data_IF_451090332850
#
_entry.id   IF_451090332850
#
_cell.length_a   1.000
_cell.length_b   1.000
_cell.length_c   1.000
_cell.angle_alpha   90.00
_cell.angle_beta   90.00
_cell.angle_gamma   90.00
#
_symmetry.space_group_name_H-M   'P 1'
#
loop_
_entity.id
_entity.type
_entity.pdbx_description
1 polymer ?
#
# COMPACT_ATOMS: atom_id res chain seq x y z
N UNK A 1 -3.28 -7.23 2.83
CA UNK A 1 -1.47 -6.75 2.40
C UNK A 1 -1.67 -6.61 0.87
N UNK A 2 -1.49 -5.74 0.49
CA UNK A 2 -1.30 -5.65 -1.07
C UNK A 2 0.87 -5.54 -1.70
N UNK A 3 1.42 -6.76 -0.81
CA UNK A 3 2.37 -7.06 -1.09
C UNK A 3 3.63 -6.56 -0.30
N UNK A 4 5.17 -6.52 -0.74
CA UNK A 4 5.56 -5.99 0.34
C UNK A 4 5.68 -5.61 1.81
N UNK A 5 5.04 -6.87 2.55
CA UNK A 5 5.00 -6.81 4.20
C UNK A 5 6.29 -7.01 4.74
N UNK A 6 7.32 -7.63 4.11
CA UNK A 6 8.57 -7.49 5.31
C UNK A 6 9.63 -7.36 3.49
N UNK A 7 10.71 -6.62 3.92
CA UNK A 7 11.99 -5.88 3.52
C UNK A 7 13.29 -6.49 3.15
N UNK A 8 13.28 -8.02 4.46
CA UNK A 8 14.36 -8.75 4.22
C UNK A 8 14.44 -9.61 4.72
N UNK A 9 15.14 -10.75 4.46
CA UNK A 9 15.02 -12.27 5.05
C UNK A 9 15.77 -12.07 6.46
N UNK A 10 15.38 -13.46 6.96
CA UNK A 10 14.72 -13.54 8.63
C UNK A 10 15.77 -12.63 9.25
N UNK A 11 15.10 -11.56 9.87
CA UNK A 11 15.02 -10.91 10.84
C UNK A 11 14.88 -10.72 12.22
N UNK A 12 15.15 -10.19 13.30
CA UNK A 12 14.32 -9.95 14.65
C UNK A 12 12.76 -9.30 14.54
N UNK A 13 12.70 -8.54 13.32
CA UNK A 13 11.61 -8.31 13.20
C UNK A 13 10.20 -9.16 13.14
N UNK A 14 10.48 -10.40 12.06
CA UNK A 14 9.51 -11.80 11.89
C UNK A 14 9.41 -12.37 13.23
N UNK A 15 10.52 -12.70 14.11
CA UNK A 15 9.93 -13.09 15.68
C UNK A 15 8.89 -12.24 16.28
N UNK A 16 9.13 -10.71 16.52
CA UNK A 16 8.39 -9.88 16.90
C UNK A 16 6.85 -9.84 16.36
N UNK A 17 7.06 -9.91 15.08
CA UNK A 17 5.73 -10.02 14.59
C UNK A 17 4.99 -11.57 14.83
N UNK A 18 5.71 -12.34 14.74
CA UNK A 18 5.26 -14.05 15.45
C UNK A 18 4.59 -14.01 16.32
N UNK A 19 4.63 -12.98 17.21
CA UNK A 19 4.99 -12.90 18.86
C UNK A 19 3.35 -12.08 18.88
N UNK A 20 3.51 -10.64 18.20
CA UNK A 20 2.71 -10.16 17.87
C UNK A 20 0.92 -10.54 17.52
N UNK A 21 1.44 -11.66 16.59
CA UNK A 21 0.55 -12.44 15.56
C UNK A 21 -0.42 -13.50 16.99
N UNK A 22 0.37 -13.47 17.63
CA UNK A 22 -0.32 -14.47 18.98
C UNK A 22 -1.41 -14.25 19.47
N UNK A 23 -1.30 -12.53 19.70
CA UNK A 23 -2.27 -11.64 20.67
C UNK A 23 -3.40 -11.45 19.73
N UNK A 24 -3.28 -12.04 18.51
CA UNK A 24 -4.70 -11.34 17.41
C UNK A 24 -4.69 -12.79 16.93
N UNK A 25 -4.73 -13.75 17.15
CA UNK A 25 -5.17 -15.16 16.71
C UNK A 25 -6.23 -15.08 15.41
N UNK A 26 -6.75 -14.84 15.81
CA UNK A 26 -8.39 -14.53 15.03
C UNK A 26 -8.76 -13.32 14.10
N UNK A 27 -7.46 -12.16 13.69
CA UNK A 27 -7.60 -11.64 12.78
C UNK A 27 -6.87 -12.17 11.63
N UNK A 28 -7.87 -12.46 10.51
CA UNK A 28 -7.71 -12.75 9.21
C UNK A 28 -6.31 -12.07 8.29
N UNK A 29 -5.46 -12.33 8.16
CA UNK A 29 -4.53 -11.51 7.09
C UNK A 29 -4.44 -12.36 5.68
N UNK A 30 -5.04 -11.90 4.89
CA UNK A 30 -4.22 -11.89 3.14
C UNK A 30 -3.12 -11.31 3.03
N UNK A 31 -2.17 -12.00 2.56
CA UNK A 31 -1.44 -11.50 1.21
C UNK A 31 -1.58 -11.76 -0.22
N UNK A 32 -1.27 -11.18 -0.87
CA UNK A 32 -1.20 -10.48 -2.27
C UNK A 32 0.53 -10.70 -2.42
N UNK A 33 1.29 -11.59 -2.25
CA UNK A 33 2.52 -11.35 -2.74
C UNK A 33 3.30 -10.52 -3.68
N UNK A 34 3.85 -9.76 -3.07
CA UNK A 34 4.68 -8.66 -3.97
C UNK A 34 6.39 -9.55 -3.95
N UNK A 35 7.00 -8.00 -4.85
CA UNK A 35 8.58 -8.66 -4.84
C UNK A 35 9.60 -8.98 -4.13
N UNK A 36 9.52 -8.67 -2.64
CA UNK A 36 9.90 -8.41 -1.66
C UNK A 36 9.36 -9.64 -0.48
N UNK A 37 8.31 -10.15 -0.74
CA UNK A 37 7.78 -11.28 -0.01
C UNK A 37 8.93 -12.66 -0.17
N UNK A 38 9.79 -12.40 -0.13
CA UNK A 38 10.43 -14.04 -0.52
C UNK A 38 11.22 -14.77 0.75
N UNK A 39 10.23 -14.75 1.81
CA UNK A 39 9.80 -15.37 3.14
C UNK A 39 9.70 -17.02 2.83
N UNK A 40 9.96 -17.99 3.27
CA UNK A 40 9.62 -19.78 3.15
C UNK A 40 8.25 -19.57 3.35
N UNK A 41 7.01 -20.26 3.02
CA UNK A 41 5.48 -20.71 2.74
C UNK A 41 5.31 -21.40 4.68
N UNK A 42 6.36 -21.84 5.24
CA UNK A 42 6.41 -22.73 6.81
C UNK A 42 6.21 -20.97 7.66
N UNK A 43 7.16 -20.14 7.10
CA UNK A 43 7.38 -18.61 7.76
C UNK A 43 5.64 -18.36 7.86
N UNK A 44 4.79 -17.88 7.03
CA UNK A 44 3.29 -17.40 6.72
C UNK A 44 2.59 -18.24 7.25
N UNK A 45 2.11 -19.62 6.96
CA UNK A 45 1.59 -20.31 7.78
C UNK A 45 1.65 -20.51 9.35
N UNK A 46 2.72 -20.16 9.94
CA UNK A 46 3.42 -20.07 11.16
C UNK A 46 2.51 -18.37 11.58
N UNK A 47 2.25 -17.50 10.80
CA UNK A 47 2.02 -16.65 11.05
C UNK A 47 0.49 -16.25 10.84
N UNK A 48 0.01 -17.44 10.38
CA UNK A 48 -1.75 -17.71 10.25
C UNK A 48 -1.68 -16.49 8.84
N UNK A 49 -0.97 -16.04 8.27
CA UNK A 49 -1.52 -15.54 6.58
C UNK A 49 -1.60 -16.09 5.63
N UNK A 50 -2.48 -15.93 4.94
CA UNK A 50 -3.21 -16.65 3.49
C UNK A 50 -2.43 -15.86 2.89
N UNK A 51 -1.75 -16.59 2.22
CA UNK A 51 -0.69 -15.95 0.28
C UNK A 51 -1.73 -16.09 -0.26
N UNK A 52 -2.15 -15.37 -1.13
CA UNK A 52 -2.09 -15.17 -2.86
C UNK A 52 -0.80 -14.82 -3.62
N UNK A 53 -0.31 -15.99 -4.33
CA UNK A 53 0.79 -15.21 -5.04
C UNK A 53 0.58 -14.39 -6.49
N UNK A 54 -0.60 -14.05 -6.60
CA UNK A 54 -0.20 -13.02 -8.03
C UNK A 54 -1.59 -11.94 -7.50
N UNK A 55 -3.01 -12.51 -7.38
CA UNK A 55 -4.06 -11.61 -7.30
C UNK A 55 -4.78 -11.99 -6.23
N UNK A 56 -6.10 -11.49 -5.58
CA UNK A 56 -6.49 -11.42 -4.51
C UNK A 56 -8.64 -11.00 -5.47
N UNK A 57 -9.04 -11.36 -5.70
CA UNK A 57 -10.70 -11.47 -6.12
C UNK A 57 -11.41 -11.18 -4.97
N UNK A 58 -12.11 -10.33 -4.93
CA UNK A 58 -13.26 -10.47 -4.10
C UNK A 58 -14.72 -9.50 -4.57
N UNK A 59 -15.47 -9.79 -5.07
CA UNK A 59 -16.32 -9.56 -6.41
C UNK A 59 -15.64 -8.74 -7.31
N UNK A 60 -15.93 -7.12 -7.53
CA UNK A 60 -16.00 -6.60 -8.93
C UNK A 60 -14.42 -5.87 -8.57
N UNK A 61 -13.66 -5.82 -7.26
CA UNK A 61 -12.48 -5.66 -7.19
C UNK A 61 -11.27 -6.63 -7.25
N UNK A 62 -10.24 -6.17 -7.73
CA UNK A 62 -9.06 -7.32 -7.57
C UNK A 62 -8.16 -6.49 -7.31
N UNK A 63 -7.19 -7.12 -6.46
CA UNK A 63 -6.03 -6.39 -5.56
C UNK A 63 -4.53 -7.33 -6.43
N UNK A 64 -3.90 -6.45 -6.66
CA UNK A 64 -2.51 -6.91 -7.30
C UNK A 64 -1.21 -6.13 -6.55
N UNK A 65 -0.18 -6.77 -6.07
CA UNK A 65 1.01 -5.83 -6.03
C UNK A 65 1.55 -5.10 -7.10
N UNK A 66 1.53 -5.52 -8.00
CA UNK A 66 2.34 -4.67 -9.37
C UNK A 66 0.66 -4.52 -10.30
N UNK A 67 0.33 -3.45 -10.84
CA UNK A 67 -0.73 -3.26 -12.20
C UNK A 67 -0.38 -4.64 -13.07
N UNK A 68 0.78 -4.79 -13.52
CA UNK A 68 1.06 -5.45 -14.49
C UNK A 68 0.80 -7.29 -14.03
N UNK A 69 0.95 -7.47 -12.73
CA UNK A 69 0.79 -8.50 -11.85
C UNK A 69 -1.20 -9.38 -12.79
N UNK A 70 -1.92 -8.03 -12.69
CA UNK A 70 -3.01 -8.33 -13.33
C UNK A 70 -3.69 -9.27 -14.16
N UNK A 71 -3.92 -10.80 -14.08
CA UNK A 71 -4.55 -11.06 -15.39
C UNK A 71 -5.74 -10.89 -16.09
N UNK A 72 -6.23 -10.01 -15.39
CA UNK A 72 -7.90 -9.99 -16.39
C UNK A 72 -8.23 -8.45 -15.99
N UNK A 73 -7.38 -7.29 -16.41
CA UNK A 73 -8.02 -5.89 -15.90
C UNK A 73 -8.82 -5.59 -16.35
N UNK A 74 -9.52 -5.67 -17.76
CA UNK A 74 -10.56 -5.35 -17.83
C UNK A 74 -12.19 -5.93 -16.97
N UNK A 75 -11.77 -6.80 -15.78
CA UNK A 75 -12.69 -8.02 -15.28
C UNK A 75 -13.69 -7.13 -13.93
N UNK A 76 -12.88 -6.07 -13.66
CA UNK A 76 -13.04 -5.39 -12.18
C UNK A 76 -12.51 -4.19 -11.95
N UNK A 77 -12.27 -3.95 -10.91
CA UNK A 77 -11.71 -2.41 -10.34
C UNK A 77 -10.36 -2.61 -9.75
N UNK A 78 -9.39 -2.33 -10.23
CA UNK A 78 -7.90 -2.97 -9.44
C UNK A 78 -7.32 -2.14 -8.45
N UNK A 79 -6.70 -2.23 -7.54
CA UNK A 79 -5.90 -1.68 -6.01
C UNK A 79 -4.14 -2.60 -6.23
N UNK A 80 -3.26 -1.58 -6.66
CA UNK A 80 -2.18 -2.14 -6.46
C UNK A 80 -1.66 -1.04 -5.47
N UNK A 81 -0.34 -2.01 -4.94
CA UNK A 81 0.34 -1.45 -4.69
C UNK A 81 2.27 -0.93 -5.44
N UNK A 82 3.15 -1.19 -5.05
CA UNK A 82 4.44 -0.83 -5.63
C UNK A 82 5.42 0.43 -5.87
N UNK A 83 4.39 0.70 -6.51
CA UNK A 83 5.13 2.40 -7.27
C UNK A 83 5.13 3.47 -6.10
N UNK A 84 4.65 2.93 -5.09
CA UNK A 84 4.31 4.35 -3.85
C UNK A 84 3.91 5.76 -4.29
N UNK A 85 2.39 5.69 -4.96
CA UNK A 85 2.50 7.06 -5.25
C UNK A 85 2.29 8.26 -4.42
N UNK A 86 2.53 9.64 -4.45
CA UNK A 86 3.01 10.93 -3.86
C UNK A 86 2.45 11.90 -5.34
N UNK A 87 2.22 13.31 -4.43
CA UNK A 87 1.42 14.28 -4.69
C UNK A 87 2.15 15.68 -4.82
N UNK A 88 2.73 16.37 -5.53
CA UNK A 88 3.74 17.53 -4.83
C UNK A 88 2.28 18.86 -4.86
N UNK A 89 2.65 19.33 -4.16
CA UNK A 89 1.78 20.89 -3.42
C UNK A 89 2.72 21.91 -3.55
N UNK A 90 2.08 22.83 -4.98
CA UNK A 90 3.22 23.88 -5.20
C UNK A 90 1.72 25.26 -3.97
N UNK A 91 2.77 25.69 -2.76
CA UNK A 91 2.18 27.07 -2.21
C UNK A 91 2.28 28.26 -2.98
N UNK A 92 2.64 29.22 -2.12
CA UNK A 92 3.27 30.80 -2.37
C UNK A 92 5.01 30.74 -2.38
N UNK A 93 5.54 31.25 -2.96
CA UNK A 93 6.55 31.28 -3.10
C UNK A 93 7.58 30.45 -3.71
N UNK A 94 7.22 30.03 -4.49
CA UNK A 94 7.54 28.45 -5.01
C UNK A 94 8.16 27.61 -4.16
N UNK A 95 7.46 27.45 -2.87
CA UNK A 95 7.77 25.98 -1.86
C UNK A 95 6.86 25.02 -2.78
N UNK A 96 7.12 24.21 -2.86
CA UNK A 96 6.92 22.38 -3.06
C UNK A 96 6.81 21.65 -1.43
N UNK A 97 5.85 20.82 -1.33
CA UNK A 97 5.42 19.73 -0.37
C UNK A 97 5.34 18.59 -1.18
N UNK A 98 5.67 17.88 -1.10
CA UNK A 98 5.90 16.44 -1.78
C UNK A 98 4.74 15.53 -0.49
N UNK A 99 3.81 14.99 -0.80
CA UNK A 99 2.61 13.56 0.34
C UNK A 99 2.78 12.70 -0.41
N UNK A 100 2.61 11.19 0.23
CA UNK A 100 1.92 10.32 -0.43
C UNK A 100 0.82 10.56 -0.62
N UNK A 101 0.12 9.24 -1.27
CA UNK A 101 -1.46 10.06 -1.69
C UNK A 101 -2.16 8.71 -2.23
N UNK A 102 -3.28 8.63 -2.18
CA UNK A 102 -4.17 7.38 -2.62
C UNK A 102 -4.37 8.01 -4.30
N UNK A 103 -4.47 7.16 -5.20
CA UNK A 103 -4.51 7.69 -6.47
C UNK A 103 -5.74 7.00 -6.83
N UNK A 104 -6.48 7.52 -7.66
CA UNK A 104 -7.75 7.09 -8.21
C UNK A 104 -8.17 6.90 -9.81
N UNK A 105 -7.91 5.99 -10.85
CA UNK A 105 -8.00 6.19 -11.89
C UNK A 105 -9.08 5.95 -12.59
N UNK A 106 -9.19 5.38 -13.32
CA UNK A 106 -11.43 5.16 -14.14
C UNK A 106 -11.21 3.66 -13.76
N UNK A 107 -10.41 3.13 -13.65
CA UNK A 107 -10.39 1.14 -13.88
C UNK A 107 -9.56 0.63 -12.49
N UNK A 108 -8.45 1.81 -11.99
CA UNK A 108 -7.51 1.21 -10.77
C UNK A 108 -7.47 2.44 -9.86
N UNK A 109 -7.07 1.80 -8.58
CA UNK A 109 -6.28 2.41 -7.71
C UNK A 109 -4.80 2.09 -7.35
N UNK A 110 -4.45 3.10 -6.80
CA UNK A 110 -3.17 2.67 -6.57
C UNK A 110 -2.97 3.40 -4.97
N UNK A 111 -2.46 2.48 -3.94
CA UNK A 111 -2.19 2.66 -2.62
C UNK A 111 -1.04 3.07 -1.89
N UNK A 112 -0.99 4.30 -1.05
CA UNK A 112 0.76 4.36 -0.81
C UNK A 112 1.04 3.76 -0.29
N UNK A 113 2.30 3.63 0.10
CA UNK A 113 2.79 3.08 1.36
C UNK A 113 2.28 3.13 2.38
N UNK A 114 2.57 1.88 3.33
CA UNK A 114 1.82 2.20 5.02
C UNK A 114 3.33 2.16 5.19
N UNK A 115 4.70 2.08 5.01
CA UNK A 115 5.63 2.43 5.87
C UNK A 115 5.91 3.79 5.80
N UNK A 116 6.25 4.58 6.49
CA UNK A 116 7.09 5.98 6.49
C UNK A 116 8.06 6.48 5.88
N UNK A 117 9.20 4.98 5.50
CA UNK A 117 10.51 5.31 4.93
C UNK A 117 10.88 5.11 3.37
N UNK A 118 9.49 4.99 2.95
CA UNK A 118 9.52 4.57 1.45
C UNK A 118 10.45 6.01 0.73
N UNK A 119 10.48 6.23 -0.52
CA UNK A 119 10.41 7.09 -2.12
C UNK A 119 9.30 6.89 -2.21
N UNK A 120 8.37 8.29 -2.84
CA UNK A 120 7.60 8.47 -3.81
C UNK A 120 7.74 8.49 -4.99
N UNK A 121 6.65 7.65 -6.09
CA UNK A 121 6.83 8.23 -7.25
C UNK A 121 5.41 9.20 -7.55
N UNK A 122 6.04 10.57 -8.05
CA UNK A 122 5.30 11.31 -8.46
C UNK A 122 4.23 10.98 -9.27
N UNK A 123 2.95 11.22 -9.27
CA UNK A 123 1.87 11.22 -10.07
C UNK A 123 1.53 12.37 -10.14
N UNK A 124 0.97 12.56 -11.59
CA UNK A 124 -0.09 13.37 -12.35
C UNK A 124 -1.05 12.82 -13.18
N UNK A 125 -2.22 13.11 -12.41
CA UNK A 125 -3.21 12.87 -12.89
C UNK A 125 -3.98 13.00 -13.94
N UNK A 126 -4.23 12.15 -14.64
CA UNK A 126 -5.08 12.41 -15.86
C UNK A 126 -6.97 13.14 -15.37
N UNK A 127 -7.48 13.93 -16.55
CA UNK A 127 -8.85 14.38 -16.72
C UNK A 127 -9.54 13.25 -16.44
N UNK A 128 -10.58 13.86 -15.07
CA UNK A 128 -11.21 12.40 -14.74
C UNK A 128 -10.86 11.44 -13.48
N UNK A 129 -9.47 11.55 -13.24
CA UNK A 129 -9.21 11.22 -12.02
C UNK A 129 -9.14 11.52 -10.71
N UNK A 130 -8.86 11.21 -9.31
CA UNK A 130 -8.90 11.64 -8.35
C UNK A 130 -7.65 11.25 -7.75
N UNK A 131 -7.13 12.26 -6.66
CA UNK A 131 -5.87 12.18 -5.98
C UNK A 131 -6.25 12.06 -4.08
N UNK A 132 -6.04 11.85 -3.42
CA UNK A 132 -6.04 12.42 -2.29
C UNK A 132 -4.79 12.20 -1.32
N UNK A 133 -3.54 13.44 -1.27
CA UNK A 133 -3.17 13.46 -0.67
C UNK A 133 -2.82 13.46 1.04
N UNK A 134 -1.78 12.65 1.38
CA UNK A 134 -2.29 12.52 2.92
C UNK A 134 -1.18 13.20 3.57
N UNK A 135 -1.82 14.00 4.71
CA UNK A 135 -1.77 15.08 5.75
C UNK A 135 -0.89 14.57 6.83
N UNK A 136 0.25 14.83 7.20
CA UNK A 136 0.61 14.31 8.30
C UNK A 136 0.46 14.99 9.40
N UNK A 137 -0.04 14.19 10.92
CA UNK A 137 -0.39 14.92 11.85
C UNK A 137 0.99 15.66 12.44
N UNK A 138 0.73 16.93 13.21
CA UNK A 138 1.17 17.85 13.81
C UNK A 138 1.17 17.64 15.36
N UNK A 139 1.74 17.00 15.78
CA UNK A 139 1.55 16.56 17.48
C UNK A 139 1.91 18.16 18.08
N UNK A 140 3.14 18.83 18.03
CA UNK A 140 3.82 19.99 18.33
C UNK A 140 2.12 21.41 18.42
N UNK A 141 1.24 21.30 17.52
CA UNK A 141 0.46 22.37 17.16
C UNK A 141 -1.02 21.39 17.81
N UNK A 142 -0.64 20.63 17.80
CA UNK A 142 -2.11 19.37 17.88
C UNK A 142 -3.61 19.78 16.93
N UNK A 143 -2.20 19.41 16.00
CA UNK A 143 -3.08 19.16 14.25
C UNK A 143 -3.15 17.84 13.88
N UNK A 144 -4.56 17.40 13.60
CA UNK A 144 -4.92 15.79 13.09
C UNK A 144 -4.32 16.22 11.88
N UNK A 145 -3.80 14.83 11.34
CA UNK A 145 -3.94 14.52 9.60
C UNK A 145 -4.58 14.67 9.25
N UNK A 146 -4.43 14.51 7.92
CA UNK A 146 -6.16 14.08 6.61
C UNK A 146 -5.24 14.21 6.00
N UNK A 147 -6.87 13.64 4.72
CA UNK A 147 -6.84 13.89 3.23
C UNK A 147 -6.84 15.54 2.56
N UNK A 148 -6.16 15.66 1.48
CA UNK A 148 -6.46 16.78 0.59
C UNK A 148 -6.58 16.30 -0.94
N UNK A 149 -7.95 16.75 -0.86
CA UNK A 149 -7.97 16.36 -2.62
C UNK A 149 -7.58 17.15 -3.90
N UNK A 150 -7.71 15.95 -4.98
CA UNK A 150 -7.07 17.03 -6.13
C UNK A 150 -7.67 16.39 -7.44
#
# INVERSE_FOLDING_TARGET
>A
VIGDMFHSDDNREHDFFLKWRQDFDQLNIELVKGNHDILKTSWYNAAGIHINNSELRMGDFIFVHDFNDCTKPDSGYIFSGHIHPGVSIRGLGKQSLHFPCFYFGHQYAVLPAFSRFTGTYLIKPLKGETVYAILPANHLKKELGGLLKF
#
